data_IF_619888264706
#
_entry.id   IF_619888264706
#
_cell.length_a   1.000
_cell.length_b   1.000
_cell.length_c   1.000
_cell.angle_alpha   90.00
_cell.angle_beta   90.00
_cell.angle_gamma   90.00
#
_symmetry.space_group_name_H-M   'P 1'
#
loop_
_entity.id
_entity.type
_entity.pdbx_description
1 polymer ?
#
# COMPACT_ATOMS: atom_id res chain seq x y z
N UNK A 1 -8.08 -2.89 -7.89
CA UNK A 1 -6.53 -2.83 -7.75
C UNK A 1 -6.60 -2.74 -9.40
N UNK A 2 -5.30 -1.27 -9.34
CA UNK A 2 -4.77 -0.69 -10.51
C UNK A 2 -3.57 -0.44 -10.52
N UNK A 3 -2.77 -1.12 -11.73
CA UNK A 3 -1.25 -1.10 -11.95
C UNK A 3 -1.57 0.75 -12.18
N UNK A 4 -0.19 1.37 -11.21
CA UNK A 4 -0.52 2.72 -11.62
C UNK A 4 0.82 2.81 -12.43
N UNK A 5 2.15 2.07 -12.24
CA UNK A 5 3.08 2.10 -12.85
C UNK A 5 4.04 0.73 -13.16
N UNK A 6 4.62 0.59 -14.22
CA UNK A 6 5.63 -0.26 -14.16
C UNK A 6 5.21 -2.16 -14.27
N UNK A 7 5.52 -3.20 -15.09
CA UNK A 7 5.46 -4.49 -14.59
C UNK A 7 5.07 -4.94 -13.28
N UNK A 8 4.10 -5.06 -12.94
CA UNK A 8 3.35 -5.50 -11.55
C UNK A 8 3.29 -6.80 -11.64
N UNK A 9 3.95 -7.76 -11.48
CA UNK A 9 2.93 -9.37 -11.62
C UNK A 9 2.19 -9.07 -10.77
N UNK A 10 0.71 -9.74 -10.47
CA UNK A 10 -0.64 -9.36 -9.97
C UNK A 10 0.01 -10.55 -9.19
N UNK A 11 0.01 -11.33 -8.45
CA UNK A 11 0.27 -12.47 -7.73
C UNK A 11 1.53 -11.74 -6.48
N UNK A 12 3.03 -10.98 -7.14
CA UNK A 12 3.49 -10.10 -6.06
C UNK A 12 2.76 -9.08 -5.57
N UNK A 13 2.10 -8.52 -6.17
CA UNK A 13 0.84 -7.21 -5.68
C UNK A 13 0.43 -7.73 -4.78
N UNK A 14 -0.65 -8.99 -4.96
CA UNK A 14 -1.63 -9.70 -4.04
C UNK A 14 -0.97 -9.86 -2.69
N UNK A 15 0.29 -10.76 -2.72
CA UNK A 15 1.32 -10.58 -1.85
C UNK A 15 2.00 -10.40 -0.75
N UNK A 16 2.36 -8.72 -1.17
CA UNK A 16 2.95 -7.74 -0.47
C UNK A 16 1.17 -6.70 -0.12
N UNK A 17 0.30 -6.50 -0.93
CA UNK A 17 -0.89 -6.23 -0.13
C UNK A 17 -1.42 -6.91 0.80
N UNK A 18 -1.65 -8.14 1.37
CA UNK A 18 -2.21 -9.00 1.59
C UNK A 18 -1.18 -8.82 3.00
N UNK A 19 0.19 -8.61 3.09
CA UNK A 19 1.18 -8.72 4.35
C UNK A 19 0.89 -6.89 4.81
N UNK A 20 0.81 -6.16 4.10
CA UNK A 20 1.02 -4.56 4.48
C UNK A 20 -0.56 -4.73 5.30
N UNK A 21 -1.48 -5.37 4.77
CA UNK A 21 -3.02 -4.95 5.33
C UNK A 21 -3.38 -6.02 6.80
N UNK A 22 -2.41 -7.17 6.58
CA UNK A 22 -3.18 -8.39 7.67
C UNK A 22 -1.51 -8.63 8.27
N UNK A 23 -0.60 -8.48 8.20
CA UNK A 23 0.57 -8.95 8.76
C UNK A 23 0.55 -8.23 9.95
N UNK A 24 0.27 -8.29 10.93
CA UNK A 24 0.84 -7.63 12.50
C UNK A 24 1.87 -6.93 12.63
N UNK A 25 3.01 -8.34 12.38
CA UNK A 25 4.39 -7.88 12.22
C UNK A 25 5.13 -6.58 11.40
N UNK A 26 4.42 -6.17 10.55
CA UNK A 26 4.55 -4.93 9.48
C UNK A 26 4.38 -3.67 10.55
N UNK A 27 5.51 -3.35 10.71
CA UNK A 27 5.70 -1.74 11.30
C UNK A 27 5.49 -0.80 10.76
N UNK A 28 4.09 -0.15 10.90
CA UNK A 28 3.50 0.93 10.13
C UNK A 28 3.35 2.28 10.90
N UNK A 29 4.13 3.36 10.21
CA UNK A 29 3.96 4.36 10.88
C UNK A 29 2.78 4.65 11.34
N UNK A 30 2.76 5.50 13.23
CA UNK A 30 1.72 5.99 13.60
C UNK A 30 1.19 7.39 13.12
N UNK A 31 1.57 8.35 11.74
CA UNK A 31 1.52 9.15 11.58
C UNK A 31 0.28 9.33 10.81
N UNK A 32 0.39 10.82 9.84
CA UNK A 32 -0.87 11.00 8.85
C UNK A 32 -0.51 9.90 7.95
N UNK A 33 -0.06 9.14 7.41
CA UNK A 33 0.18 7.95 6.23
C UNK A 33 0.37 6.38 7.37
N UNK A 34 -0.26 5.92 7.04
CA UNK A 34 0.13 4.27 7.84
C UNK A 34 1.34 3.85 7.04
N UNK A 35 2.59 4.76 7.20
CA UNK A 35 3.58 3.90 6.14
C UNK A 35 4.03 2.92 6.36
N UNK A 36 4.41 2.02 5.88
CA UNK A 36 5.53 0.88 5.84
C UNK A 36 6.32 0.12 4.33
N UNK A 37 7.57 -0.58 4.84
CA UNK A 37 8.43 -1.22 3.88
C UNK A 37 7.61 -2.52 4.04
N UNK A 38 7.49 -3.56 3.11
CA UNK A 38 7.13 -4.31 3.08
C UNK A 38 7.85 -5.16 1.74
N UNK A 39 9.14 -6.01 2.12
CA UNK A 39 9.96 -6.64 1.31
C UNK A 39 10.51 -6.00 0.51
N UNK A 40 10.71 -4.70 0.61
CA UNK A 40 10.89 -3.83 -0.22
C UNK A 40 10.39 -2.72 -1.32
N UNK A 41 9.38 -2.87 -0.77
CA UNK A 41 7.71 -1.83 -1.28
C UNK A 41 7.76 -1.68 -0.19
N UNK A 42 7.80 -0.16 -0.46
CA UNK A 42 6.98 1.15 0.52
C UNK A 42 5.34 1.25 0.42
N UNK A 43 4.36 0.52 0.88
CA UNK A 43 3.67 0.87 0.76
C UNK A 43 2.84 2.08 1.66
N UNK A 44 1.67 2.39 1.79
CA UNK A 44 1.27 3.50 2.47
C UNK A 44 -0.39 3.54 2.01
N UNK A 45 -0.81 4.15 3.51
CA UNK A 45 -2.37 4.33 3.07
C UNK A 45 -2.21 6.06 3.52
N UNK A 46 -2.90 6.97 2.57
CA UNK A 46 -2.97 8.13 2.91
C UNK A 46 -4.06 8.43 3.80
N UNK A 47 -4.07 9.28 5.23
CA UNK A 47 -5.48 9.83 5.56
C UNK A 47 -6.21 10.99 4.38
N UNK A 48 -7.05 10.67 4.17
CA UNK A 48 -7.33 12.10 3.15
C UNK A 48 -8.09 12.96 3.81
N UNK A 49 -8.12 14.62 3.34
CA UNK A 49 -8.42 15.15 4.62
C UNK A 49 -10.35 15.43 4.20
N UNK A 50 -10.72 15.17 5.42
CA UNK A 50 -12.31 15.44 5.34
C UNK A 50 -13.22 13.95 5.09
N UNK A 51 -12.14 12.35 5.17
CA UNK A 51 -12.67 11.37 4.89
C UNK A 51 -11.75 9.89 6.09
N UNK A 52 -12.66 9.15 6.62
CA UNK A 52 -12.10 7.91 7.36
C UNK A 52 -11.25 6.94 6.89
N UNK A 53 -10.22 6.70 7.11
CA UNK A 53 -9.92 5.12 6.46
C UNK A 53 -10.21 4.58 5.81
N UNK A 54 -11.81 4.20 5.83
CA UNK A 54 -12.52 3.58 4.53
C UNK A 54 -12.69 4.06 3.28
N UNK A 55 -12.65 5.42 2.83
CA UNK A 55 -12.38 6.18 1.77
C UNK A 55 -10.80 6.18 1.57
N UNK A 56 -9.75 5.45 1.90
CA UNK A 56 -8.39 5.72 1.29
C UNK A 56 -7.88 5.04 0.67
N UNK A 57 -7.03 4.85 -0.26
CA UNK A 57 -6.81 3.45 -0.97
C UNK A 57 -5.35 3.70 -0.42
N UNK A 58 -4.37 2.27 -0.47
CA UNK A 58 -3.18 1.53 -0.34
C UNK A 58 -2.38 1.85 -1.20
N UNK A 59 -1.36 2.33 -1.40
CA UNK A 59 -0.39 2.49 -2.44
C UNK A 59 0.92 1.58 -1.93
N UNK A 60 1.01 1.15 -3.30
CA UNK A 60 2.38 0.38 -2.57
C UNK A 60 3.93 1.22 -4.27
N UNK A 61 4.64 0.99 -4.03
CA UNK A 61 5.48 1.22 -4.84
C UNK A 61 7.52 0.37 -4.87
N UNK A 62 7.75 -0.37 -5.42
CA UNK A 62 9.11 -0.62 -5.63
C UNK A 62 9.89 0.40 -6.77
N UNK A 63 10.52 1.25 -6.60
CA UNK A 63 11.46 1.73 -7.30
C UNK A 63 11.05 2.45 -8.57
N UNK A 64 9.67 2.72 -8.70
CA UNK A 64 8.86 3.06 -10.05
C UNK A 64 8.00 1.82 -10.63
N UNK A 65 8.26 1.00 -9.99
CA UNK A 65 7.15 -0.19 -10.67
C UNK A 65 5.35 -0.19 -8.98
N UNK A 66 4.83 0.37 -9.07
CA UNK A 66 3.93 0.86 -8.39
C UNK A 66 2.00 0.49 -8.83
N UNK A 67 1.89 0.04 -7.54
CA UNK A 67 0.14 -0.40 -7.56
C UNK A 67 -0.61 0.20 -6.46
N UNK A 68 -2.47 0.29 -7.08
CA UNK A 68 -3.45 0.93 -6.13
C UNK A 68 -3.95 0.19 -5.65
N UNK A 69 -4.41 -0.01 -4.51
CA UNK A 69 -5.88 -0.74 -4.09
C UNK A 69 -6.93 0.42 -3.41
N UNK A 70 -8.26 0.27 -3.65
CA UNK A 70 -9.13 0.30 -2.73
C UNK A 70 -9.79 1.67 -3.73
N UNK A 71 -10.51 2.86 -3.60
CA UNK A 71 -11.48 3.64 -4.88
C UNK A 71 -10.08 5.04 -5.01
#
# INVERSE_FOLDING_TARGET
MVVLKGDVDCSTAIRIANRYFHDPSVPKSDGSSAEATVEGWQCLIPILPGRTHADSYGECDLAGSGFRMGN
#
